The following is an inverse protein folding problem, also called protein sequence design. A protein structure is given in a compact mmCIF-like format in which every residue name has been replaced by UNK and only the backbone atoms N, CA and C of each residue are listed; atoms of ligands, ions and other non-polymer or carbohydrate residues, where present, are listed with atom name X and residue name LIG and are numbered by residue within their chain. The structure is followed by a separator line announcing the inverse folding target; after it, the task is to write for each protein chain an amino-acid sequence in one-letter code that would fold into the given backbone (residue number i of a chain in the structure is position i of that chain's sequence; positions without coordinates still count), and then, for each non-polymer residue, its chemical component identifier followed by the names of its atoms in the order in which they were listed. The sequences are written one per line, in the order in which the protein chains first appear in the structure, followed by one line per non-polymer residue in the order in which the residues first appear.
data_IF_651213384877
#
_entry.id   IF_651213384877
#
_cell.length_a   1.000
_cell.length_b   1.000
_cell.length_c   1.000
_cell.angle_alpha   90.00
_cell.angle_beta   90.00
_cell.angle_gamma   90.00
#
_symmetry.space_group_name_H-M   'P 1'
#
loop_
_entity.id
_entity.type
_entity.pdbx_description
1 polymer ?
#
# COMPACT_ATOMS: atom_id res chain seq x y z
N UNK A 1 0.80 -6.02 -2.58
CA UNK A 1 1.34 -5.97 -1.46
C UNK A 1 0.52 -6.64 -0.69
N UNK A 2 1.55 -7.71 -0.03
CA UNK A 2 0.84 -9.04 0.78
C UNK A 2 1.80 -8.76 1.56
N UNK A 3 0.81 -9.23 2.91
CA UNK A 3 1.21 -9.79 4.05
C UNK A 3 1.17 -11.24 4.58
N UNK A 4 1.73 -11.77 4.88
CA UNK A 4 1.41 -12.91 5.56
C UNK A 4 1.14 -13.64 7.03
N UNK A 5 0.15 -14.12 7.45
CA UNK A 5 0.19 -14.17 9.10
C UNK A 5 0.47 -15.47 9.28
N UNK A 6 1.00 -16.18 10.11
CA UNK A 6 0.72 -17.94 10.54
C UNK A 6 -0.43 -18.42 10.74
N UNK A 7 -0.86 -17.78 11.68
CA UNK A 7 -2.22 -17.58 12.07
C UNK A 7 -2.68 -16.39 12.90
N UNK A 8 -4.27 -16.54 12.36
CA UNK A 8 -4.94 -15.31 13.78
C UNK A 8 -5.02 -15.63 14.69
N UNK A 9 -5.00 -17.17 15.56
CA UNK A 9 -4.85 -17.15 16.64
C UNK A 9 -3.87 -16.64 17.59
N UNK A 10 -2.43 -16.78 16.57
CA UNK A 10 -1.37 -16.39 17.46
C UNK A 10 -0.99 -15.06 17.33
N UNK A 11 -2.00 -14.38 16.55
CA UNK A 11 -1.32 -13.01 17.03
C UNK A 11 -1.92 -12.02 17.80
N UNK A 12 -0.56 -11.65 19.12
CA UNK A 12 -0.59 -11.19 20.10
C UNK A 12 -1.67 -9.55 19.72
N UNK A 13 -2.27 -10.00 21.02
CA UNK A 13 -3.54 -8.30 20.86
C UNK A 13 -2.65 -7.18 21.25
N UNK A 14 -2.81 -5.99 20.46
CA UNK A 14 -2.04 -4.81 20.43
C UNK A 14 -0.83 -4.83 19.86
N UNK A 15 -0.14 -6.01 19.20
CA UNK A 15 1.15 -6.11 18.55
C UNK A 15 0.77 -5.77 16.40
N UNK A 16 1.11 -5.02 16.36
CA UNK A 16 1.45 -4.71 14.52
C UNK A 16 1.84 -5.59 14.13
N UNK A 17 1.43 -6.17 13.10
CA UNK A 17 1.85 -6.77 12.09
C UNK A 17 1.94 -5.76 10.58
N UNK A 18 2.82 -5.81 9.81
CA UNK A 18 2.93 -4.95 8.76
C UNK A 18 4.18 -5.56 7.65
N UNK A 19 4.10 -4.51 6.52
CA UNK A 19 4.88 -4.40 5.43
C UNK A 19 5.00 -3.23 4.47
N UNK A 20 6.33 -3.24 4.21
CA UNK A 20 6.19 -1.50 4.12
C UNK A 20 6.81 -2.09 2.23
N UNK A 21 6.37 -1.53 0.94
CA UNK A 21 6.92 -1.85 -0.37
C UNK A 21 7.19 0.08 -0.96
N UNK A 22 7.79 0.38 -1.73
CA UNK A 22 7.90 1.41 -2.23
C UNK A 22 7.36 1.09 -3.63
N UNK A 23 6.51 2.08 -4.47
CA UNK A 23 6.05 1.97 -5.74
C UNK A 23 5.76 3.25 -6.34
N UNK A 24 6.06 4.02 -7.53
CA UNK A 24 6.05 4.56 -7.78
C UNK A 24 7.01 6.28 -6.92
N UNK A 25 8.10 5.73 -6.41
CA UNK A 25 8.68 6.61 -5.35
C UNK A 25 7.98 6.53 -4.37
N UNK A 26 6.79 5.92 -3.90
CA UNK A 26 6.18 6.50 -2.78
C UNK A 26 6.24 5.55 -1.83
N UNK A 27 6.40 5.29 -0.63
CA UNK A 27 6.45 4.19 0.28
C UNK A 27 5.14 3.92 0.54
N UNK A 28 4.03 3.02 0.73
CA UNK A 28 3.35 2.45 1.24
C UNK A 28 3.42 1.19 2.22
N UNK A 29 2.58 1.12 2.78
CA UNK A 29 2.78 0.13 4.32
C UNK A 29 0.90 -0.39 4.08
N UNK A 30 1.06 -1.80 4.31
CA UNK A 30 -0.03 -2.82 4.75
C UNK A 30 0.60 -2.66 6.49
N UNK A 31 -0.77 -2.55 7.15
CA UNK A 31 -0.81 -2.81 8.33
C UNK A 31 -2.08 -3.30 8.76
N UNK A 32 -2.18 -4.57 9.78
CA UNK A 32 -3.28 -5.49 10.52
C UNK A 32 -2.54 -5.32 11.91
N UNK A 33 -3.82 -5.49 12.71
CA UNK A 33 -3.40 -5.33 14.26
C UNK A 33 -4.86 -6.12 14.75
N UNK A 34 -4.47 -6.90 15.75
CA UNK A 34 -5.05 -7.22 16.79
C UNK A 34 -5.27 -6.85 17.63
N UNK A 35 -6.75 -5.83 18.35
CA UNK A 35 -6.67 -5.46 19.35
C UNK A 35 -8.04 -5.61 20.08
N UNK A 36 -8.27 -5.74 21.14
CA UNK A 36 -9.46 -6.88 22.09
C UNK A 36 -10.15 -7.72 21.08
N UNK A 37 -9.49 -8.26 20.55
CA UNK A 37 -10.20 -9.19 19.96
C UNK A 37 -10.71 -9.06 18.23
N UNK A 38 -10.72 -7.36 18.13
CA UNK A 38 -11.31 -6.77 16.76
C UNK A 38 -9.85 -6.55 15.99
N UNK A 39 -9.77 -7.42 14.22
CA UNK A 39 -9.48 -7.53 13.59
C UNK A 39 -9.76 -5.80 12.96
N UNK A 40 -8.09 -5.13 12.96
CA UNK A 40 -7.99 -3.82 11.91
C UNK A 40 -6.97 -4.33 11.09
N UNK A 41 -7.12 -3.75 9.28
CA UNK A 41 -6.70 -3.62 8.22
C UNK A 41 -6.42 -2.32 7.38
N UNK A 42 -5.53 -2.15 7.01
CA UNK A 42 -5.35 -0.48 6.45
C UNK A 42 -4.00 -0.76 5.58
N UNK A 43 -4.48 0.13 4.80
CA UNK A 43 -3.31 0.81 3.84
C UNK A 43 -3.12 2.29 4.26
N UNK A 44 -1.29 2.71 4.49
CA UNK A 44 -0.79 3.69 4.56
C UNK A 44 0.23 4.18 3.44
N UNK A 45 -0.40 5.39 2.80
CA UNK A 45 0.24 6.15 2.22
C UNK A 45 1.36 6.90 3.54
N UNK A 46 2.95 6.91 3.12
CA UNK A 46 4.11 6.81 3.67
C UNK A 46 4.62 8.40 3.11
N UNK A 47 3.75 8.92 2.45
CA UNK A 47 4.62 10.10 1.18
C UNK A 47 4.89 11.11 2.60
N UNK A 48 6.29 11.71 2.78
CA UNK A 48 6.77 12.73 3.32
C UNK A 48 5.54 13.94 3.40
N UNK A 49 5.24 14.82 4.54
CA UNK A 49 4.39 15.29 4.54
C UNK A 49 4.94 17.01 4.48
N UNK A 50 6.20 17.07 3.55
CA UNK A 50 6.84 18.14 3.83
C UNK A 50 6.06 18.86 2.56
N UNK A 51 5.13 18.85 1.62
CA UNK A 51 4.35 19.59 1.25
C UNK A 51 3.15 19.48 0.63
N UNK A 52 2.36 20.10 -0.51
CA UNK A 52 1.03 19.73 -0.78
C UNK A 52 1.05 18.73 -2.01
N UNK A 53 0.45 17.24 -1.16
CA UNK A 53 0.49 16.05 -2.40
C UNK A 53 -0.72 15.37 -2.39
N UNK A 54 -1.45 14.91 -3.61
CA UNK A 54 -2.84 13.78 -4.02
C UNK A 54 -2.45 12.64 -4.29
N UNK A 55 -3.00 11.32 -4.35
CA UNK A 55 -2.61 10.18 -5.16
C UNK A 55 -4.51 9.75 -4.89
N UNK A 56 -4.40 9.33 -6.39
CA UNK A 56 -5.67 9.04 -6.77
C UNK A 56 -5.47 7.63 -6.86
N UNK A 57 -6.79 6.71 -6.21
CA UNK A 57 -6.04 5.25 -6.25
C UNK A 57 -7.54 4.48 -6.28
N UNK A 58 -7.18 3.36 -6.98
CA UNK A 58 -7.92 1.83 -7.09
C UNK A 58 -7.72 1.01 -5.85
N UNK A 59 -8.28 0.44 -4.91
CA UNK A 59 -7.86 -0.32 -4.17
C UNK A 59 -8.72 -1.72 -4.37
N UNK A 60 -7.63 -2.65 -4.07
CA UNK A 60 -8.65 -4.06 -4.10
C UNK A 60 -8.12 -4.76 -2.83
N UNK A 61 -8.90 -4.71 -1.73
CA UNK A 61 -8.37 -5.29 -0.67
C UNK A 61 -8.55 -6.22 -0.43
N UNK A 62 -7.87 -7.76 -0.25
CA UNK A 62 -8.03 -9.03 -0.33
C UNK A 62 -7.68 -9.36 0.96
N UNK A 63 -8.69 -10.76 1.79
CA UNK A 63 -8.14 -11.51 3.12
C UNK A 63 -8.59 -12.78 2.93
N UNK A 64 -7.46 -13.65 2.69
CA UNK A 64 -7.20 -15.30 2.05
C UNK A 64 -7.13 -15.74 3.34
N UNK A 65 -7.58 -17.06 3.75
CA UNK A 65 -7.69 -18.21 4.85
C UNK A 65 -7.18 -19.37 4.05
N UNK A 66 -6.98 -20.58 4.54
CA UNK A 66 -6.92 -21.96 4.10
C UNK A 66 -8.47 -21.92 3.62
N UNK A 67 -9.24 -21.28 4.06
CA UNK A 67 -10.84 -22.02 3.28
C UNK A 67 -11.27 -21.17 2.41
N UNK A 68 -11.37 -19.71 2.85
CA UNK A 68 -12.04 -18.93 1.82
C UNK A 68 -11.53 -17.87 1.43
N UNK A 69 -11.68 -16.86 0.58
CA UNK A 69 -11.08 -15.44 0.53
C UNK A 69 -11.91 -14.16 0.03
N UNK A 70 -12.11 -13.10 0.86
CA UNK A 70 -12.75 -12.32 0.66
C UNK A 70 -12.57 -11.24 -0.11
N UNK A 71 -13.39 -9.96 -1.36
CA UNK A 71 -12.08 -9.14 -1.35
C UNK A 71 -13.38 -8.12 -1.34
N UNK A 72 -12.40 -6.85 -1.29
CA UNK A 72 -13.49 -5.27 -2.30
C UNK A 72 -12.85 -4.14 -2.76
N UNK A 73 -13.65 -3.89 -4.10
CA UNK A 73 -12.79 -2.55 -4.40
C UNK A 73 -13.15 -1.52 -3.82
N UNK A 74 -12.76 -0.54 -3.89
CA UNK A 74 -12.61 1.00 -3.62
C UNK A 74 -11.84 2.14 -4.32
N UNK A 75 -12.41 3.07 -4.73
CA UNK A 75 -11.48 4.18 -4.85
C UNK A 75 -12.36 5.16 -4.14
N UNK A 76 -10.15 5.58 -3.33
CA UNK A 76 -9.58 6.81 -2.93
C UNK A 76 -8.68 7.63 -2.85
N UNK A 77 -8.94 8.33 -2.34
CA UNK A 77 -7.71 10.16 -2.61
C UNK A 77 -7.10 9.76 -1.06
N UNK A 78 -5.57 9.73 -1.64
CA UNK A 78 -4.52 9.87 -0.08
C UNK A 78 -4.13 11.28 -0.46
N UNK A 79 -3.94 12.12 0.59
CA UNK A 79 -3.49 13.60 0.53
C UNK A 79 -2.87 14.53 1.64
N UNK A 80 -2.37 15.22 1.52
CA UNK A 80 -1.87 15.96 2.61
C UNK A 80 -1.37 17.43 1.79
N UNK A 81 -2.31 18.72 2.83
CA UNK A 81 -2.20 19.60 2.77
C UNK A 81 -2.22 20.17 3.92
N UNK A 82 -2.17 21.79 3.88
CA UNK A 82 -1.99 22.45 5.32
C UNK A 82 -3.95 22.36 5.75
N UNK A 83 -4.75 21.87 5.30
CA UNK A 83 -6.02 21.53 5.95
C UNK A 83 -6.34 20.08 6.25
N UNK A 84 -6.09 19.74 5.36
CA UNK A 84 -6.54 18.15 5.66
C UNK A 84 -5.40 17.16 4.77
N UNK A 85 -5.39 16.04 5.76
CA UNK A 85 -4.10 14.88 5.58
C UNK A 85 -5.12 13.75 5.58
N UNK A 86 -5.05 13.41 4.48
CA UNK A 86 -6.11 11.40 4.49
C UNK A 86 -4.49 11.07 3.68
N UNK A 87 -3.83 10.20 5.04
CA UNK A 87 -2.78 9.13 4.27
C UNK A 87 -2.59 7.76 4.76
N UNK A 88 -3.72 7.30 5.32
CA UNK A 88 -4.63 6.04 5.46
C UNK A 88 -5.87 6.04 5.02
N UNK A 89 -6.50 4.42 4.70
CA UNK A 89 -7.58 3.87 4.81
C UNK A 89 -7.69 2.34 5.15
N UNK A 90 -8.74 1.42 5.71
CA UNK A 90 -9.29 0.76 6.28
C UNK A 90 -10.26 0.57 7.13
N UNK A 91 -10.20 -0.27 7.85
CA UNK A 91 -11.07 -0.95 8.62
C UNK A 91 -10.62 -0.79 9.88
N UNK A 92 -11.01 -0.28 11.05
CA UNK A 92 -10.79 -0.60 12.29
C UNK A 92 -11.27 -1.41 13.28
N UNK A 93 -12.41 -2.07 12.70
CA UNK A 93 -13.10 -3.61 12.87
C UNK A 93 -13.58 -4.00 11.37
N UNK A 94 -12.64 -4.20 11.33
CA UNK A 94 -12.99 -5.25 9.94
C UNK A 94 -13.22 -6.44 10.66
N UNK A 95 -13.18 -7.31 11.39
CA UNK A 95 -14.09 -8.70 11.72
C UNK A 95 -13.38 -8.91 13.21
N UNK A 96 -13.74 -9.78 14.04
CA UNK A 96 -13.45 -10.59 14.95
C UNK A 96 -12.03 -11.86 14.42
N UNK A 97 -11.25 -11.06 15.39
CA UNK A 97 -10.06 -12.59 15.61
C UNK A 97 -10.24 -14.12 15.74
N UNK A 98 -11.63 -14.22 16.84
CA UNK A 98 -12.89 -15.14 17.16
C UNK A 98 -13.52 -16.03 15.62
N UNK A 99 -14.66 -15.30 15.34
CA UNK A 99 -14.73 -15.30 14.46
C UNK A 99 -14.06 -15.81 13.10
N UNK A 100 -12.89 -15.02 12.62
CA UNK A 100 -11.91 -15.67 11.36
C UNK A 100 -11.51 -17.34 12.31
N UNK A 101 -11.30 -17.36 13.24
CA UNK A 101 -10.28 -18.86 14.06
C UNK A 101 -11.83 -19.95 13.71
N UNK A 102 -13.19 -19.63 14.30
CA UNK A 102 -14.56 -20.27 13.87
C UNK A 102 -14.58 -20.58 12.77
N UNK A 103 -14.28 -19.54 11.81
CA UNK A 103 -14.87 -19.93 10.87
C UNK A 103 -13.86 -20.89 10.21
N UNK A 104 -12.46 -20.97 10.21
CA UNK A 104 -11.38 -21.61 10.11
C UNK A 104 -11.79 -23.07 10.36
N UNK A 105 -12.80 -23.68 11.01
CA UNK A 105 -12.91 -25.26 11.67
C UNK A 105 -12.00 -24.79 12.78
N UNK A 106 -10.92 -24.21 13.54
CA UNK A 106 -10.64 -24.69 14.32
C UNK A 106 -9.15 -25.12 14.21
N UNK A 107 -8.71 -25.20 12.58
CA UNK A 107 -7.65 -25.04 11.99
C UNK A 107 -6.67 -24.04 12.44
N UNK A 108 -5.93 -23.92 13.47
CA UNK A 108 -5.55 -23.42 14.21
C UNK A 108 -4.04 -22.77 13.89
N UNK A 109 -3.51 -23.58 12.51
CA UNK A 109 -2.57 -23.44 11.70
C UNK A 109 -2.18 -22.96 10.25
N UNK A 110 -3.59 -22.79 9.79
CA UNK A 110 -3.51 -21.75 8.15
C UNK A 110 -3.35 -21.12 8.30
N UNK A 111 -2.05 -20.30 7.39
CA UNK A 111 -1.95 -19.06 6.68
C UNK A 111 -3.17 -18.32 6.77
N UNK A 112 -2.99 -17.15 7.40
CA UNK A 112 -3.92 -15.91 6.79
C UNK A 112 -3.20 -15.09 5.97
N UNK A 113 -3.36 -14.54 5.15
CA UNK A 113 -3.10 -13.23 3.56
C UNK A 113 -3.82 -12.56 3.70
N UNK A 114 -2.94 -11.30 4.07
CA UNK A 114 -4.20 -9.77 3.83
C UNK A 114 -3.06 -9.21 2.72
N UNK A 115 -3.70 -8.87 1.34
CA UNK A 115 -3.06 -8.35 0.43
C UNK A 115 -4.63 -7.32 -0.12
N UNK A 116 -3.09 -6.22 -0.88
CA UNK A 116 -3.64 -4.95 -1.21
C UNK A 116 -3.42 -4.68 -2.21
N UNK A 117 -4.25 -4.52 -3.32
CA UNK A 117 -3.93 -4.58 -5.20
C UNK A 117 -3.71 -2.52 -5.04
N UNK A 118 -3.02 -2.04 -5.12
CA UNK A 118 -3.04 -0.49 -5.25
C UNK A 118 -3.14 -0.36 -6.72
N UNK A 119 -3.54 0.36 -7.40
CA UNK A 119 -3.82 0.74 -8.81
C UNK A 119 -3.61 2.61 -8.52
N UNK A 120 -2.71 3.15 -8.86
CA UNK A 120 -2.56 4.69 -9.15
C UNK A 120 -3.07 5.13 -10.41
N UNK A 121 -4.16 6.33 -10.16
CA UNK A 121 -5.04 6.82 -11.15
C UNK A 121 -4.33 7.85 -11.68
N UNK A 122 -3.75 8.68 -10.84
CA UNK A 122 -2.99 10.40 -10.74
C UNK A 122 -2.10 10.44 -9.55
N UNK A 123 -1.03 10.92 -9.94
CA UNK A 123 -0.27 11.56 -8.76
C UNK A 123 0.28 13.24 -8.59
N UNK A 124 -0.01 13.66 -7.84
CA UNK A 124 0.54 15.01 -7.81
C UNK A 124 1.17 15.82 -6.10
N UNK A 125 2.39 16.38 -6.28
CA UNK A 125 4.00 16.52 -5.54
C UNK A 125 4.25 15.87 -4.42
N UNK A 126 4.27 14.37 -5.73
CA UNK A 126 4.87 13.49 -4.96
C UNK A 126 6.49 13.36 -5.59
N UNK A 127 6.57 13.82 -6.30
CA UNK A 127 8.32 14.09 -7.30
C UNK A 127 8.99 14.16 -6.27
N UNK A 128 10.38 13.46 -6.53
CA UNK A 128 11.33 13.52 -5.56
C UNK A 128 11.84 14.77 -6.57
N UNK A 129 12.76 15.62 -6.12
CA UNK A 129 13.24 16.66 -6.94
C UNK A 129 14.12 16.00 -8.05
N UNK A 130 13.76 16.73 -8.88
CA UNK A 130 14.90 16.07 -10.66
C UNK A 130 16.33 16.31 -10.07
N UNK A 131 17.10 15.21 -9.89
CA UNK A 131 18.21 15.36 -10.06
C UNK A 131 19.00 15.09 -10.78
N UNK A 132 18.86 15.12 -12.45
CA UNK A 132 18.96 15.14 -13.47
C UNK A 132 18.13 15.90 -14.92
N UNK A 133 18.80 16.35 -15.48
CA UNK A 133 18.48 17.55 -16.54
C UNK A 133 18.91 16.53 -17.75
N UNK A 134 17.42 16.21 -18.79
CA UNK A 134 17.81 15.33 -19.88
C UNK A 134 18.13 16.10 -21.11
N UNK A 135 17.50 17.37 -20.68
CA UNK A 135 18.21 18.34 -22.06
C UNK A 135 19.21 18.60 -22.68
N UNK A 136 19.63 19.52 -24.03
CA UNK A 136 20.79 19.78 -24.90
C UNK A 136 21.52 20.23 -23.36
N UNK A 137 21.10 20.85 -22.51
CA UNK A 137 22.51 21.52 -21.09
C UNK A 137 23.09 20.37 -20.74
N UNK A 138 23.01 19.56 -20.96
CA UNK A 138 24.05 17.61 -20.72
C UNK A 138 24.88 17.03 -22.11
N UNK A 139 24.24 17.73 -23.31
CA UNK A 139 25.26 17.02 -24.41
C UNK A 139 26.33 16.36 -24.06
N UNK A 140 27.30 17.26 -23.62
CA UNK A 140 28.38 16.76 -23.18
C UNK A 140 28.95 15.64 -22.58
N UNK A 141 27.78 15.44 -21.42
CA UNK A 141 28.27 14.06 -20.73
C UNK A 141 27.31 13.05 -21.18
N UNK A 142 26.75 12.95 -22.29
CA UNK A 142 26.26 11.45 -23.83
C UNK A 142 27.14 11.28 -23.87
N UNK A 143 27.02 10.01 -23.90
CA UNK A 143 27.88 8.97 -24.93
C UNK A 143 27.52 7.93 -25.62
N UNK A 144 25.76 8.29 -25.28
CA UNK A 144 25.11 7.79 -26.44
C UNK A 144 23.97 8.86 -26.88
N UNK A 145 23.69 8.39 -28.14
CA UNK A 145 22.18 9.01 -28.97
C UNK A 145 21.67 7.86 -29.36
N UNK A 146 19.81 8.49 -29.00
CA UNK A 146 19.12 7.30 -29.38
C UNK A 146 17.87 7.84 -30.42
N UNK A 147 18.36 7.25 -31.52
CA UNK A 147 17.41 7.28 -33.01
C UNK A 147 16.41 7.07 -32.93
N UNK A 148 15.42 7.62 -32.66
CA UNK A 148 13.83 7.08 -33.42
C UNK A 148 12.98 7.61 -34.57
N UNK A 149 12.79 7.30 -35.56
CA UNK A 149 12.27 7.59 -36.60
C UNK A 149 13.38 8.84 -37.18
N UNK A 150 14.59 8.87 -37.40
CA UNK A 150 15.23 9.45 -37.96
C UNK A 150 15.33 11.09 -37.25
N UNK A 151 15.26 10.84 -35.67
CA UNK A 151 15.41 12.24 -34.85
C UNK A 151 16.42 11.31 -33.88
N UNK A 152 17.19 12.10 -33.65
CA UNK A 152 18.47 11.80 -33.00
C UNK A 152 17.95 12.66 -31.18
N UNK A 153 18.11 12.10 -30.04
CA UNK A 153 17.99 12.45 -28.31
C UNK A 153 19.14 12.39 -27.86
#
# INVERSE_FOLDING_TARGET
MKLVVDSISSMEDGREYSVTEEHFGVPWKIKVLNLDGSLSFFLYCLQPKNGTWSIETILEFKVSTGIDSFSSKHKRRYQNSDRDSQIEWGWSNLVSAQRMVDHSEGRNNSETIFEIKVEIKSMTGCGKENLRNFDESVKECSDVVLVVKDREF
#
